data_IF_050859830390
#
_entry.id   IF_050859830390
#
_cell.length_a   1.000
_cell.length_b   1.000
_cell.length_c   1.000
_cell.angle_alpha   90.00
_cell.angle_beta   90.00
_cell.angle_gamma   90.00
#
_symmetry.space_group_name_H-M   'P 1'
#
loop_
_entity.id
_entity.type
_entity.pdbx_description
1 polymer ?
#
# COMPACT_ATOMS: atom_id res chain seq x y z
N UNK A 1 12.40 5.13 -2.87
CA UNK A 1 11.36 4.62 -3.00
C UNK A 1 10.79 5.04 -1.70
N UNK A 2 9.39 4.89 -1.99
CA UNK A 2 8.44 5.65 -0.87
C UNK A 2 8.56 4.84 0.35
N UNK A 3 8.16 5.68 1.49
CA UNK A 3 8.33 4.86 2.82
C UNK A 3 6.94 3.82 3.39
N UNK A 4 6.12 3.92 2.44
CA UNK A 4 4.91 3.18 1.75
C UNK A 4 5.14 1.33 1.16
N UNK A 5 6.34 1.59 0.59
CA UNK A 5 6.66 0.79 -0.79
C UNK A 5 6.34 -0.92 -0.10
N UNK A 6 6.29 -1.15 1.49
CA UNK A 6 6.08 -2.06 1.85
C UNK A 6 4.80 -2.91 2.71
N UNK A 7 4.01 -1.54 2.51
CA UNK A 7 2.67 -1.71 2.42
C UNK A 7 1.87 -2.64 1.52
N UNK A 8 1.17 -3.53 2.02
CA UNK A 8 0.16 -4.60 1.33
C UNK A 8 -0.53 -3.71 1.00
N UNK A 9 -1.27 -4.40 -0.71
CA UNK A 9 -2.24 -3.08 -1.21
C UNK A 9 -3.45 -3.10 -0.67
N UNK A 10 -4.30 -4.40 0.38
CA UNK A 10 -5.20 -3.71 1.09
C UNK A 10 -5.18 -2.98 2.09
N UNK A 11 -4.13 -2.21 2.51
CA UNK A 11 -4.19 -1.18 3.83
C UNK A 11 -3.96 -0.16 2.70
N UNK A 12 -3.18 0.00 1.89
CA UNK A 12 -3.39 1.63 1.05
C UNK A 12 -4.39 1.50 0.66
N UNK A 13 -5.59 0.50 -0.12
CA UNK A 13 -6.42 0.69 -0.76
C UNK A 13 -7.77 0.84 0.61
N UNK A 14 -7.23 0.26 1.54
CA UNK A 14 -8.37 0.26 2.77
C UNK A 14 -9.63 -0.71 1.96
N UNK A 15 -9.51 -2.05 1.91
CA UNK A 15 -9.85 -3.12 1.88
C UNK A 15 -10.59 -3.71 3.06
N UNK A 16 -11.90 -3.58 2.74
CA UNK A 16 -12.69 -4.43 4.10
C UNK A 16 -12.41 -5.67 4.15
N UNK A 17 -12.54 -6.35 5.09
CA UNK A 17 -11.74 -7.72 5.61
C UNK A 17 -12.74 -9.06 5.05
N UNK A 18 -14.01 -8.22 4.83
CA UNK A 18 -14.82 -9.27 4.25
C UNK A 18 -14.71 -10.62 2.90
N UNK A 19 -14.07 -9.70 2.22
CA UNK A 19 -13.78 -9.53 0.92
C UNK A 19 -12.59 -10.75 0.33
N UNK A 20 -12.79 -11.94 -0.43
CA UNK A 20 -11.75 -12.69 -0.70
C UNK A 20 -10.88 -12.40 -1.62
N UNK A 21 -10.27 -11.39 -1.06
CA UNK A 21 -8.97 -10.73 -2.02
C UNK A 21 -8.20 -11.27 -2.42
N UNK A 22 -8.03 -11.75 -4.13
CA UNK A 22 -7.04 -12.58 -4.27
C UNK A 22 -5.71 -12.15 -4.04
N UNK A 23 -5.18 -10.64 -3.74
CA UNK A 23 -3.69 -10.21 -3.04
C UNK A 23 -3.87 -10.99 -1.66
N UNK A 24 -5.22 -10.69 -0.84
CA UNK A 24 -4.53 -11.40 0.76
C UNK A 24 -4.57 -12.80 0.43
N UNK A 25 -4.72 -13.45 -0.60
CA UNK A 25 -4.30 -15.12 -0.24
C UNK A 25 -3.25 -15.33 -0.80
N UNK A 26 -2.75 -14.58 -1.97
CA UNK A 26 -1.20 -14.06 -2.34
C UNK A 26 -0.19 -13.23 -1.75
N UNK A 27 0.39 -13.18 -0.45
CA UNK A 27 0.51 -12.21 -0.04
C UNK A 27 2.35 -11.61 -0.64
N UNK A 28 2.89 -12.82 -1.32
CA UNK A 28 3.70 -12.85 -1.63
C UNK A 28 4.23 -12.18 -3.03
N UNK A 29 3.17 -12.10 -3.75
CA UNK A 29 2.90 -11.10 -5.31
C UNK A 29 2.13 -9.92 -5.09
N UNK A 30 2.81 -9.66 -5.56
CA UNK A 30 2.03 -8.07 -6.47
C UNK A 30 0.69 -7.91 -6.91
N UNK A 31 -0.12 -7.19 -6.22
CA UNK A 31 -1.90 -7.07 -6.40
C UNK A 31 -1.72 -7.07 -8.07
N UNK A 32 -1.09 -5.85 -8.75
CA UNK A 32 -1.10 -5.74 -10.03
C UNK A 32 -1.01 -7.37 -10.45
N UNK A 33 -0.15 -7.61 -10.52
CA UNK A 33 0.72 -9.00 -10.84
C UNK A 33 -1.07 -10.33 -10.95
N UNK A 34 -1.42 -10.13 -9.51
CA UNK A 34 -2.77 -11.20 -9.46
C UNK A 34 -3.55 -10.56 -10.34
N UNK A 35 -3.82 -9.51 -10.22
CA UNK A 35 -5.80 -9.06 -10.86
C UNK A 35 -4.99 -8.76 -12.58
N UNK A 36 -3.81 -9.26 -13.31
CA UNK A 36 -3.48 -8.87 -14.37
C UNK A 36 -4.11 -10.29 -15.16
N UNK A 37 -3.86 -11.44 -14.12
CA UNK A 37 -4.38 -12.31 -14.48
C UNK A 37 -5.91 -12.95 -14.57
N UNK A 38 -7.13 -12.03 -14.18
CA UNK A 38 -7.79 -12.33 -13.96
C UNK A 38 -8.73 -11.25 -15.31
N UNK A 39 -8.41 -9.89 -15.42
CA UNK A 39 -8.57 -9.09 -15.80
C UNK A 39 -7.05 -7.89 -16.80
N UNK A 40 -6.43 -8.07 -18.25
CA UNK A 40 -5.83 -7.78 -18.83
C UNK A 40 -5.54 -6.32 -18.75
N UNK A 41 -6.92 -5.17 -18.22
CA UNK A 41 -7.12 -4.26 -17.98
C UNK A 41 -7.19 -3.87 -16.95
N UNK A 42 -7.04 -4.12 -15.68
CA UNK A 42 -6.54 -4.41 -14.40
C UNK A 42 -5.57 -3.89 -13.93
N UNK A 43 -4.25 -4.37 -14.91
CA UNK A 43 -2.92 -3.68 -15.22
C UNK A 43 -2.99 -2.83 -15.69
N UNK A 44 -3.66 -1.93 -16.36
CA UNK A 44 -3.45 -0.70 -16.95
C UNK A 44 -3.72 0.17 -15.22
N UNK A 45 -5.04 -0.28 -14.78
CA UNK A 45 -5.61 0.66 -13.39
C UNK A 45 -4.62 0.90 -12.45
N UNK A 46 -3.66 -0.61 -12.16
CA UNK A 46 -2.83 -0.58 -11.36
C UNK A 46 -1.46 -0.18 -11.70
N UNK A 47 -1.11 0.25 -12.64
CA UNK A 47 0.34 1.01 -13.16
C UNK A 47 -0.14 2.34 -12.59
N UNK A 48 -1.57 3.12 -12.72
CA UNK A 48 -1.73 4.30 -12.09
C UNK A 48 -2.24 4.28 -10.39
N UNK A 49 -2.31 3.16 -10.17
CA UNK A 49 -2.64 3.32 -8.59
C UNK A 49 -1.71 3.25 -7.26
N UNK A 50 -1.48 3.80 -6.48
CA UNK A 50 -1.00 4.28 -5.46
C UNK A 50 0.10 2.98 -5.00
N UNK A 51 -0.10 1.93 -4.97
CA UNK A 51 0.76 0.78 -4.71
C UNK A 51 1.80 0.18 -5.70
N UNK A 52 1.34 1.09 -6.66
CA UNK A 52 2.46 0.50 -7.93
C UNK A 52 3.65 2.15 -7.83
N UNK A 53 3.12 3.08 -7.36
CA UNK A 53 3.31 4.33 -7.51
C UNK A 53 4.15 4.61 -6.42
N UNK A 54 4.24 4.04 -4.71
CA UNK A 54 4.76 4.02 -4.22
C UNK A 54 6.19 2.98 -3.93
N UNK A 55 5.83 1.72 -5.16
CA UNK A 55 6.89 1.00 -5.19
C UNK A 55 8.09 1.33 -6.08
N UNK A 56 7.88 1.98 -6.74
CA UNK A 56 8.81 2.83 -7.60
C UNK A 56 10.06 3.36 -7.40
N UNK A 57 11.12 3.28 -7.91
CA UNK A 57 12.50 4.49 -7.74
C UNK A 57 12.26 5.56 -7.33
N UNK A 58 11.96 5.91 -8.97
CA UNK A 58 10.94 7.32 -9.52
C UNK A 58 9.54 7.43 -9.48
N UNK A 59 9.09 8.02 -8.70
CA UNK A 59 7.42 8.22 -8.77
C UNK A 59 7.52 9.30 -9.82
N UNK A 60 5.86 9.62 -10.69
CA UNK A 60 5.33 10.53 -10.54
C UNK A 60 4.98 11.85 -9.40
N UNK A 61 4.50 11.37 -8.51
CA UNK A 61 3.91 12.01 -7.03
C UNK A 61 5.75 11.60 -6.45
N UNK A 62 5.64 13.27 -6.02
CA UNK A 62 6.85 13.26 -4.63
C UNK A 62 6.73 12.71 -3.44
N UNK A 63 6.98 12.95 -2.64
CA UNK A 63 7.34 11.97 -1.24
C UNK A 63 5.70 12.78 -0.61
N UNK A 64 6.04 13.90 -0.77
CA UNK A 64 5.11 14.97 0.10
C UNK A 64 3.55 14.71 0.18
N UNK A 65 3.65 14.18 -1.56
CA UNK A 65 1.91 14.24 -2.56
C UNK A 65 1.63 13.12 -1.74
N UNK A 66 2.68 12.13 -1.67
CA UNK A 66 2.51 10.44 -1.34
C UNK A 66 1.70 10.41 0.12
N UNK A 67 2.63 10.91 1.46
CA UNK A 67 2.57 11.27 2.63
C UNK A 67 1.03 12.51 2.67
N UNK A 68 0.67 13.03 2.36
CA UNK A 68 -0.94 13.30 1.88
C UNK A 68 -1.75 12.82 1.86
N UNK A 69 -1.56 11.95 0.47
CA UNK A 69 -2.63 10.88 0.15
C UNK A 69 -3.06 9.95 1.04
N UNK A 70 -1.82 9.35 1.88
CA UNK A 70 -1.87 8.30 2.73
C UNK A 70 -2.32 9.28 3.97
N UNK A 71 -1.96 10.10 4.30
CA UNK A 71 -2.81 10.64 5.44
C UNK A 71 -3.88 10.70 5.96
N UNK A 72 -4.58 11.71 4.29
CA UNK A 72 -6.13 11.36 4.07
C UNK A 72 -6.74 10.01 4.05
N UNK A 73 -6.26 9.10 3.69
CA UNK A 73 -6.61 7.55 3.66
C UNK A 73 -6.30 7.11 5.37
N UNK A 74 -6.08 7.76 6.56
CA UNK A 74 -6.06 7.31 7.73
C UNK A 74 -4.38 6.31 8.26
N UNK A 75 -3.44 6.39 7.08
CA UNK A 75 -2.08 5.80 6.59
C UNK A 75 -0.97 6.74 7.68
N UNK A 76 -0.78 7.19 8.69
CA UNK A 76 0.32 8.00 9.06
C UNK A 76 1.66 6.62 9.40
N UNK A 77 2.80 7.37 8.85
CA UNK A 77 4.21 7.04 8.43
C UNK A 77 4.77 7.42 9.77
N UNK A 78 4.40 7.94 10.95
CA UNK A 78 4.87 8.27 11.95
C UNK A 78 4.57 7.67 13.30
N UNK A 79 3.76 6.51 13.25
CA UNK A 79 2.72 5.87 13.71
C UNK A 79 3.14 4.42 13.39
N UNK A 80 3.64 4.61 12.65
CA UNK A 80 4.02 2.94 11.46
C UNK A 80 5.49 2.63 12.44
N UNK A 81 6.03 3.63 13.30
CA UNK A 81 7.71 3.63 13.56
C UNK A 81 7.78 3.35 14.90
N UNK A 82 6.41 3.76 15.69
CA UNK A 82 6.00 3.41 17.22
C UNK A 82 5.84 1.84 17.47
N UNK A 83 7.19 1.41 17.81
CA UNK A 83 6.86 0.00 18.24
C UNK A 83 6.21 0.56 19.88
N UNK A 84 5.56 -0.38 20.19
CA UNK A 84 4.63 -0.11 21.68
C UNK A 84 6.13 -1.03 22.80
N UNK A 85 6.88 -1.08 22.52
CA UNK A 85 8.04 -1.86 23.44
C UNK A 85 8.58 -0.44 24.04
N UNK A 86 8.47 0.08 24.54
CA UNK A 86 8.54 1.34 25.21
C UNK A 86 7.95 2.02 26.51
N UNK A 87 6.95 1.09 26.71
CA UNK A 87 6.40 1.57 28.28
C UNK A 87 7.26 1.66 29.29
N UNK A 88 7.56 3.28 30.20
CA UNK A 88 8.43 3.19 31.22
C UNK A 88 7.29 2.24 32.44
N UNK A 89 7.84 0.95 32.91
CA UNK A 89 6.89 0.64 34.11
C UNK A 89 7.33 1.91 35.09
N UNK A 90 6.08 2.48 35.94
CA UNK A 90 6.36 3.65 37.33
C UNK A 90 5.53 2.33 38.19
#
# INVERSE_FOLDING_TARGET
MSPYAELPCWVIMNCADNSRCPAKEQPHRDCWEIFSEFDRKAFNICQDCLVYLSRQEESILSRNEMDQIMLAKGIDINSLSADPASSPES
#
